data_IF_935056193472
#
_entry.id   IF_935056193472
#
_cell.length_a   1.000
_cell.length_b   1.000
_cell.length_c   1.000
_cell.angle_alpha   90.00
_cell.angle_beta   90.00
_cell.angle_gamma   90.00
#
_symmetry.space_group_name_H-M   'P 1'
#
loop_
_entity.id
_entity.type
_entity.pdbx_description
1 polymer ?
#
# COMPACT_ATOMS: atom_id res chain seq x y z
N UNK A 1 3.93 -10.59 42.01
CA UNK A 1 3.25 -9.92 40.76
C UNK A 1 4.96 -8.98 40.14
N UNK A 2 5.53 -9.62 39.61
CA UNK A 2 6.81 -8.99 39.52
C UNK A 2 7.00 -7.35 38.48
N UNK A 3 7.67 -6.57 38.99
CA UNK A 3 7.80 -5.00 38.14
C UNK A 3 7.68 -5.18 36.76
N UNK A 4 8.26 -6.37 36.27
CA UNK A 4 8.19 -6.42 34.94
C UNK A 4 7.23 -6.39 33.69
N UNK A 5 5.87 -6.94 33.92
CA UNK A 5 4.48 -6.23 33.18
C UNK A 5 3.79 -5.25 33.47
N UNK A 6 4.98 -3.87 34.20
CA UNK A 6 4.62 -2.63 33.76
C UNK A 6 4.89 -1.68 32.45
N UNK A 7 6.04 -2.44 32.32
CA UNK A 7 6.60 -1.75 30.87
C UNK A 7 5.89 -2.14 29.35
N UNK A 8 4.96 -2.94 29.40
CA UNK A 8 4.22 -3.49 28.02
C UNK A 8 3.55 -3.03 27.60
N UNK A 9 2.55 -1.95 28.12
CA UNK A 9 1.01 -0.98 27.92
C UNK A 9 1.29 0.47 27.28
N UNK A 10 2.78 0.84 26.93
CA UNK A 10 3.18 2.45 26.33
C UNK A 10 3.17 2.47 25.08
N UNK A 11 2.59 1.27 24.14
CA UNK A 11 2.66 1.57 22.30
C UNK A 11 0.97 0.89 21.97
N UNK A 12 -0.07 1.91 22.51
CA UNK A 12 -1.55 1.29 22.04
C UNK A 12 -1.84 2.71 22.47
N UNK A 13 -2.67 3.25 21.64
CA UNK A 13 -3.59 4.20 21.17
C UNK A 13 -2.84 6.08 21.12
N UNK A 14 -2.05 6.68 19.92
CA UNK A 14 -2.58 7.61 19.54
C UNK A 14 -3.97 7.59 18.47
N UNK A 15 -4.80 8.51 19.29
CA UNK A 15 -6.15 9.29 18.15
C UNK A 15 -5.82 9.80 17.73
N UNK A 16 -5.76 9.30 16.24
CA UNK A 16 -5.82 10.51 15.43
C UNK A 16 -7.24 10.90 14.88
N UNK A 17 -8.10 12.38 15.89
CA UNK A 17 -9.26 12.35 15.39
C UNK A 17 -9.06 13.57 16.34
N UNK A 18 -8.49 15.11 15.86
CA UNK A 18 -8.98 15.73 16.40
C UNK A 18 -9.78 17.01 15.76
N UNK A 19 -10.95 17.21 15.90
CA UNK A 19 -12.10 17.89 15.05
C UNK A 19 -11.80 19.54 14.92
N UNK A 20 -11.91 20.20 14.24
CA UNK A 20 -11.68 21.61 14.29
C UNK A 20 -13.22 22.26 14.62
N UNK A 21 -13.04 23.13 16.32
CA UNK A 21 -13.94 23.90 16.49
C UNK A 21 -14.04 25.16 15.59
N UNK A 22 -14.99 25.85 15.32
CA UNK A 22 -15.23 27.01 14.61
C UNK A 22 -14.97 28.53 14.77
N UNK A 23 -14.26 29.16 14.36
CA UNK A 23 -14.31 30.73 13.92
C UNK A 23 -13.57 31.89 14.67
N UNK A 24 -12.87 32.49 13.65
CA UNK A 24 -12.28 33.58 14.11
C UNK A 24 -10.86 34.29 14.79
N UNK A 25 -9.94 34.71 14.26
CA UNK A 25 -9.82 35.94 13.08
C UNK A 25 -8.65 35.96 12.50
N UNK A 26 -8.18 37.06 11.74
CA UNK A 26 -7.25 37.17 10.70
C UNK A 26 -6.19 37.54 11.14
N UNK A 27 -4.92 36.98 11.29
CA UNK A 27 -3.70 37.99 11.34
C UNK A 27 -2.76 37.47 10.00
N UNK A 28 -2.26 37.79 8.99
CA UNK A 28 -0.97 36.98 8.01
C UNK A 28 -0.04 37.27 9.15
N UNK A 29 1.09 35.92 8.56
CA UNK A 29 2.06 35.11 9.32
C UNK A 29 1.90 34.31 9.99
N UNK A 30 1.58 33.37 9.69
CA UNK A 30 1.66 31.86 10.42
C UNK A 30 2.75 30.82 9.21
N UNK A 31 4.03 30.14 9.60
CA UNK A 31 4.41 29.55 9.00
C UNK A 31 4.12 27.93 9.04
N UNK A 32 3.18 27.69 9.57
CA UNK A 32 2.46 26.50 9.20
C UNK A 32 1.23 26.20 8.74
N UNK A 33 2.02 26.66 7.17
CA UNK A 33 0.90 26.14 6.30
C UNK A 33 0.86 24.87 5.87
N UNK A 34 0.04 23.68 6.40
CA UNK A 34 0.14 22.44 6.21
C UNK A 34 -0.02 22.09 4.92
N UNK A 35 1.13 21.95 4.53
CA UNK A 35 1.13 21.57 2.93
C UNK A 35 0.46 19.90 2.73
N UNK A 36 -0.83 20.31 2.17
CA UNK A 36 -2.13 19.06 1.96
C UNK A 36 -1.37 18.54 0.46
N UNK A 37 -0.08 17.31 1.21
CA UNK A 37 0.40 16.23 -0.02
C UNK A 37 -0.50 15.71 -0.70
N UNK A 38 -0.96 16.00 -2.35
CA UNK A 38 -1.46 15.03 -2.74
C UNK A 38 -1.75 13.50 -2.51
N UNK A 39 -2.58 12.65 -3.30
CA UNK A 39 -2.60 11.34 -2.33
C UNK A 39 -1.37 10.57 -3.50
N UNK A 40 -0.88 11.00 -4.38
CA UNK A 40 0.19 10.68 -5.19
C UNK A 40 1.43 10.61 -3.82
N UNK A 41 1.66 12.03 -3.54
CA UNK A 41 2.86 12.14 -2.55
C UNK A 41 2.50 11.17 -1.42
N UNK A 42 1.33 11.47 -0.90
CA UNK A 42 1.20 10.49 0.21
C UNK A 42 1.44 8.78 -0.03
N UNK A 43 1.10 8.16 -0.91
CA UNK A 43 1.44 6.91 -1.25
C UNK A 43 2.48 6.92 -1.63
N UNK A 44 3.60 7.86 -2.51
CA UNK A 44 4.91 7.87 -2.46
C UNK A 44 5.95 8.02 -1.14
N UNK A 45 5.51 9.30 -0.47
CA UNK A 45 5.98 9.38 1.41
C UNK A 45 6.07 8.41 2.41
N UNK A 46 4.54 7.62 2.16
CA UNK A 46 4.25 6.76 3.36
C UNK A 46 4.47 5.00 2.98
N UNK A 47 4.47 4.85 1.51
CA UNK A 47 4.58 3.21 1.19
C UNK A 47 5.73 2.87 0.06
N UNK A 48 5.47 3.99 -0.88
CA UNK A 48 6.61 3.59 -2.26
C UNK A 48 8.14 3.79 -1.29
N UNK A 49 8.71 5.01 -0.63
CA UNK A 49 10.01 5.23 -0.32
C UNK A 49 10.19 4.30 0.88
N UNK A 50 9.02 3.95 1.75
CA UNK A 50 9.31 3.10 2.91
C UNK A 50 9.78 1.79 2.44
N UNK A 51 9.21 1.45 1.10
CA UNK A 51 9.39 -0.08 0.72
C UNK A 51 10.53 0.05 0.01
N UNK A 52 11.10 0.70 -0.63
CA UNK A 52 12.33 1.13 -1.54
C UNK A 52 13.47 1.03 -0.62
N UNK A 53 13.33 1.53 0.00
CA UNK A 53 14.02 1.75 1.41
C UNK A 53 14.64 0.82 2.46
N UNK A 54 13.41 -0.18 2.70
CA UNK A 54 13.74 -1.37 3.31
C UNK A 54 14.28 -2.65 2.44
N UNK A 55 13.69 -2.33 0.98
CA UNK A 55 14.42 -3.08 -0.05
C UNK A 55 16.65 -3.44 0.32
N UNK A 56 16.01 -1.82 0.17
CA UNK A 56 17.59 -1.53 0.19
C UNK A 56 18.52 -2.02 1.63
N UNK A 57 17.91 -1.82 2.75
CA UNK A 57 18.43 -2.30 4.19
C UNK A 57 18.47 -3.69 3.81
N UNK A 58 17.27 -4.72 3.37
CA UNK A 58 17.92 -5.71 3.53
C UNK A 58 18.89 -6.57 2.63
N UNK A 59 18.66 -6.32 1.41
CA UNK A 59 19.88 -6.55 0.66
C UNK A 59 21.46 -5.94 1.49
N UNK A 60 21.21 -4.54 1.58
CA UNK A 60 22.82 -4.34 2.40
C UNK A 60 23.58 -5.37 3.52
N UNK A 61 22.19 -6.27 4.47
CA UNK A 61 22.12 -6.98 5.91
C UNK A 61 22.40 -8.28 4.48
N UNK A 62 22.06 -8.95 3.79
CA UNK A 62 22.26 -9.96 2.82
C UNK A 62 23.69 -10.04 2.19
N UNK A 63 24.41 -8.92 1.96
CA UNK A 63 25.50 -8.83 1.54
C UNK A 63 26.97 -9.28 2.82
N UNK A 64 26.27 -8.30 3.95
CA UNK A 64 26.71 -8.34 5.23
C UNK A 64 26.84 -9.64 5.85
N UNK A 65 25.90 -10.90 5.56
CA UNK A 65 25.85 -12.46 6.54
C UNK A 65 26.32 -13.07 5.10
N UNK A 66 26.82 -12.58 3.95
CA UNK A 66 27.50 -13.45 2.89
C UNK A 66 26.29 -14.23 2.19
N UNK A 67 25.11 -13.77 1.75
CA UNK A 67 23.94 -14.06 1.38
C UNK A 67 23.95 -13.25 0.12
N UNK A 68 24.53 -12.61 -0.48
CA UNK A 68 24.18 -11.01 -2.06
C UNK A 68 23.76 -12.21 -3.12
N UNK A 69 24.12 -13.19 -3.28
CA UNK A 69 23.22 -13.97 -4.37
C UNK A 69 21.72 -14.38 -4.27
N UNK A 70 20.97 -13.67 -2.79
CA UNK A 70 19.55 -13.67 -2.50
C UNK A 70 19.25 -12.62 -2.37
N UNK A 71 19.40 -11.60 -2.64
CA UNK A 71 18.91 -10.24 -2.49
C UNK A 71 17.29 -9.97 -3.30
N UNK A 72 16.97 -9.63 -2.39
CA UNK A 72 15.33 -8.84 -3.16
C UNK A 72 15.65 -8.29 -4.38
N UNK A 73 15.02 -9.01 -5.66
CA UNK A 73 14.65 -8.33 -6.92
C UNK A 73 15.38 -9.66 -7.42
N UNK A 74 17.00 -10.46 -7.30
CA UNK A 74 17.71 -11.30 -7.85
C UNK A 74 16.53 -12.70 -7.93
N UNK A 75 16.59 -12.95 -6.33
CA UNK A 75 15.69 -13.94 -6.17
C UNK A 75 14.06 -14.17 -6.21
N UNK A 76 13.28 -15.61 -6.05
CA UNK A 76 12.22 -15.70 -6.22
C UNK A 76 11.35 -15.26 -5.34
N UNK A 77 9.99 -14.66 -5.09
CA UNK A 77 9.09 -14.67 -3.67
C UNK A 77 9.26 -15.73 -2.73
N UNK A 78 9.34 -16.99 -3.32
CA UNK A 78 9.71 -18.46 -2.78
C UNK A 78 10.64 -18.60 -2.18
N UNK A 79 11.66 -17.94 -2.65
CA UNK A 79 13.10 -17.86 -2.04
C UNK A 79 13.19 -16.94 -0.79
N UNK A 80 12.70 -16.02 -1.26
CA UNK A 80 12.58 -14.88 -0.18
C UNK A 80 11.76 -15.10 1.10
N UNK A 81 10.64 -16.27 0.95
CA UNK A 81 9.66 -17.02 2.08
C UNK A 81 10.53 -17.28 3.12
N UNK A 82 11.56 -18.90 2.13
CA UNK A 82 12.12 -19.34 3.18
C UNK A 82 13.72 -18.66 3.45
N UNK A 83 13.98 -17.74 2.98
CA UNK A 83 14.68 -16.66 3.39
C UNK A 83 14.55 -15.77 5.12
N UNK A 84 13.28 -15.47 5.06
CA UNK A 84 12.70 -14.79 6.17
C UNK A 84 12.39 -15.86 7.11
N UNK A 85 12.07 -17.02 7.39
CA UNK A 85 11.96 -17.92 7.98
C UNK A 85 13.54 -18.32 9.06
N UNK A 86 14.14 -18.90 7.49
CA UNK A 86 15.59 -19.41 8.02
C UNK A 86 16.38 -18.41 8.63
N UNK A 87 16.52 -17.09 8.80
CA UNK A 87 17.22 -16.02 8.88
C UNK A 87 16.80 -15.09 9.77
N UNK A 88 15.47 -15.85 10.15
CA UNK A 88 14.40 -14.04 11.02
C UNK A 88 15.15 -13.66 11.75
N UNK A 89 16.34 -13.64 13.08
CA UNK A 89 16.83 -13.08 13.57
C UNK A 89 17.86 -12.39 12.82
N UNK A 90 18.31 -12.68 12.03
CA UNK A 90 19.20 -11.88 10.75
C UNK A 90 18.46 -10.83 10.15
N UNK A 91 17.33 -10.73 9.39
CA UNK A 91 16.62 -10.24 8.42
C UNK A 91 14.80 -9.57 9.22
N UNK A 92 15.12 -9.22 10.14
CA UNK A 92 13.65 -9.17 11.21
C UNK A 92 12.72 -8.80 10.77
N UNK A 93 12.71 -7.78 9.66
CA UNK A 93 11.89 -7.14 8.67
C UNK A 93 11.32 -7.77 7.23
N UNK A 94 12.27 -9.28 7.04
CA UNK A 94 11.82 -9.44 5.47
C UNK A 94 10.27 -10.23 6.47
N UNK A 95 10.37 -10.65 6.87
CA UNK A 95 8.78 -11.15 6.47
C UNK A 95 7.43 -9.86 6.49
N UNK A 96 7.73 -9.18 6.93
CA UNK A 96 6.79 -7.93 6.85
C UNK A 96 7.13 -7.22 5.48
N UNK A 97 8.26 -7.21 5.13
CA UNK A 97 7.95 -7.18 3.51
C UNK A 97 8.05 -7.84 2.01
N UNK A 98 7.72 -9.18 3.20
CA UNK A 98 7.15 -9.96 1.96
C UNK A 98 5.64 -9.64 1.05
N UNK A 99 4.55 -9.37 1.97
CA UNK A 99 3.25 -9.23 1.10
C UNK A 99 3.94 -8.28 -0.01
N UNK A 100 4.44 -7.18 0.44
CA UNK A 100 4.60 -5.99 -1.08
C UNK A 100 5.38 -6.54 -1.95
N UNK A 101 6.20 -7.72 -1.70
CA UNK A 101 6.90 -8.43 -2.94
C UNK A 101 6.11 -8.83 -3.97
N UNK A 102 5.02 -9.36 -3.63
CA UNK A 102 3.89 -10.43 -3.74
C UNK A 102 3.23 -9.69 -5.15
N UNK A 103 3.18 -8.21 -5.84
CA UNK A 103 2.67 -8.09 -6.98
C UNK A 103 3.26 -8.59 -8.02
N UNK A 104 4.11 -8.93 -8.41
CA UNK A 104 4.80 -9.95 -9.28
C UNK A 104 6.04 -11.06 -9.01
N UNK A 105 5.71 -11.92 -10.04
CA UNK A 105 6.67 -12.92 -10.06
C UNK A 105 7.93 -12.57 -11.01
N UNK A 106 7.94 -11.43 -11.60
CA UNK A 106 9.26 -10.66 -11.78
C UNK A 106 10.04 -9.72 -10.97
N UNK A 107 10.29 -10.17 -10.44
CA UNK A 107 11.22 -9.49 -8.91
C UNK A 107 12.19 -8.64 -9.48
N UNK A 108 13.36 -8.49 -10.50
CA UNK A 108 14.13 -7.45 -11.02
C UNK A 108 12.68 -6.28 -11.52
N UNK A 109 11.74 -6.63 -12.15
CA UNK A 109 11.21 -5.72 -12.67
C UNK A 109 10.50 -4.92 -11.77
N UNK A 110 9.81 -5.55 -10.84
CA UNK A 110 9.04 -5.27 -9.83
C UNK A 110 9.81 -4.20 -8.68
N UNK A 111 10.61 -4.59 -8.50
CA UNK A 111 12.07 -3.86 -7.71
C UNK A 111 12.22 -2.53 -8.51
N UNK A 112 12.58 -2.88 -9.39
CA UNK A 112 13.10 -1.69 -10.62
C UNK A 112 11.80 -0.46 -10.28
N UNK A 113 10.73 -0.98 -10.66
CA UNK A 113 9.47 -0.32 -10.90
C UNK A 113 9.39 0.71 -9.19
N UNK A 114 9.31 -0.11 -7.93
CA UNK A 114 9.20 0.33 -6.65
C UNK A 114 10.63 1.60 -6.40
N UNK A 115 11.44 1.04 -7.04
CA UNK A 115 12.56 2.34 -6.54
C UNK A 115 11.99 3.39 -7.83
N UNK A 116 12.01 3.22 -9.13
CA UNK A 116 11.55 4.17 -9.92
C UNK A 116 10.25 5.34 -9.35
N UNK A 117 9.32 4.61 -8.93
CA UNK A 117 8.35 5.32 -8.44
C UNK A 117 8.73 6.29 -6.91
N UNK A 118 9.77 5.73 -6.09
CA UNK A 118 9.79 6.31 -4.86
C UNK A 118 11.10 7.85 -5.18
N UNK A 119 11.25 7.62 -6.33
CA UNK A 119 12.21 8.76 -6.74
C UNK A 119 11.44 9.71 -6.69
N UNK A 120 12.24 11.09 -6.42
CA UNK A 120 11.83 12.71 -6.73
C UNK A 120 10.57 12.74 -5.67
N UNK A 121 9.94 13.84 -6.27
CA UNK A 121 8.15 14.37 -5.53
C UNK A 121 7.22 13.99 -6.55
N UNK A 122 6.03 13.33 -6.34
CA UNK A 122 4.85 13.31 -6.89
C UNK A 122 4.80 12.01 -7.72
N UNK A 123 5.24 10.89 -7.69
CA UNK A 123 5.43 9.75 -8.65
C UNK A 123 5.32 10.32 -10.19
N UNK A 124 6.07 11.18 -10.73
CA UNK A 124 6.72 11.90 -11.42
C UNK A 124 6.53 10.83 -12.49
N UNK A 125 7.10 9.46 -12.76
CA UNK A 125 7.48 8.74 -13.38
C UNK A 125 6.19 7.40 -13.64
N UNK A 126 5.12 7.42 -12.86
CA UNK A 126 4.06 7.07 -13.26
C UNK A 126 3.66 6.92 -14.49
N UNK A 127 2.80 5.76 -14.99
CA UNK A 127 2.34 5.13 -16.00
C UNK A 127 1.58 4.46 -16.09
N UNK A 128 0.00 5.13 -16.01
CA UNK A 128 -1.29 3.84 -14.99
C UNK A 128 -1.54 2.89 -15.94
N UNK A 129 -1.52 2.95 -17.24
CA UNK A 129 -2.04 1.87 -17.93
C UNK A 129 -1.08 1.22 -18.47
N UNK A 130 0.42 0.85 -18.08
CA UNK A 130 1.35 0.69 -18.66
C UNK A 130 2.78 0.53 -17.00
N UNK A 131 3.65 0.07 -17.85
CA UNK A 131 5.03 0.63 -16.84
C UNK A 131 6.22 1.16 -17.10
N UNK A 132 7.01 1.14 -16.61
CA UNK A 132 8.12 2.06 -17.00
C UNK A 132 9.51 0.99 -18.26
N UNK A 133 10.01 0.91 -19.08
CA UNK A 133 10.67 0.39 -19.64
C UNK A 133 12.14 -0.36 -18.53
N UNK A 134 12.23 -1.34 -18.59
CA UNK A 134 13.60 -2.07 -17.70
C UNK A 134 13.77 -2.90 -19.12
N UNK A 135 15.85 -2.94 -18.64
CA UNK A 135 16.47 -3.42 -19.17
C UNK A 135 16.75 -3.00 -20.79
N UNK A 136 16.38 -2.10 -21.13
CA UNK A 136 16.49 -1.37 -22.73
C UNK A 136 15.05 -2.15 -23.26
N UNK A 137 14.39 -2.55 -22.78
CA UNK A 137 13.06 -2.86 -23.26
C UNK A 137 11.63 -2.17 -22.33
N UNK A 138 10.81 -1.97 -23.85
CA UNK A 138 9.99 -1.38 -22.94
C UNK A 138 8.65 -2.03 -22.41
N UNK A 139 7.73 -1.81 -21.83
CA UNK A 139 6.94 -2.57 -21.09
C UNK A 139 5.79 -3.12 -21.83
N UNK A 140 5.70 -4.36 -21.29
CA UNK A 140 4.71 -5.20 -22.13
C UNK A 140 3.61 -5.80 -20.91
N UNK A 141 2.42 -6.33 -21.42
CA UNK A 141 1.19 -6.73 -21.04
C UNK A 141 1.68 -7.86 -20.10
N UNK A 142 2.21 -8.68 -19.98
CA UNK A 142 2.58 -9.71 -19.00
C UNK A 142 3.86 -9.32 -17.87
N UNK A 143 3.61 -7.70 -17.84
CA UNK A 143 4.61 -6.86 -16.74
C UNK A 143 3.14 -6.19 -15.83
N UNK A 144 3.37 -6.37 -14.76
CA UNK A 144 2.32 -5.26 -13.59
C UNK A 144 2.59 -3.97 -14.10
N UNK A 145 1.45 -3.35 -14.57
CA UNK A 145 1.41 -1.41 -14.68
C UNK A 145 1.74 -1.39 -13.10
N UNK A 146 2.17 0.00 -13.46
CA UNK A 146 2.17 0.96 -12.33
C UNK A 146 0.83 0.99 -11.18
N UNK A 147 -0.23 1.56 -11.72
CA UNK A 147 -1.28 1.57 -10.96
C UNK A 147 -1.70 0.71 -10.62
N UNK A 148 -1.13 -1.34 -11.08
CA UNK A 148 -1.76 -2.12 -10.18
C UNK A 148 -0.40 -2.54 -9.29
N UNK A 149 0.83 -2.12 -9.17
CA UNK A 149 1.43 -2.29 -8.17
C UNK A 149 1.42 -1.35 -7.00
N UNK A 150 1.29 0.30 -7.57
CA UNK A 150 0.99 0.53 -6.38
C UNK A 150 -0.66 0.61 -5.51
N UNK A 151 -1.43 0.00 -6.32
CA UNK A 151 -2.78 -0.37 -5.35
C UNK A 151 -2.48 -1.30 -5.02
N UNK A 152 -1.42 -2.83 -5.41
CA UNK A 152 -0.68 -3.77 -4.83
C UNK A 152 -0.42 -3.54 -3.36
N UNK A 153 0.72 -2.30 -3.14
CA UNK A 153 1.40 -1.88 -1.94
C UNK A 153 0.26 -1.30 -1.24
N UNK A 154 -0.55 -0.18 -1.53
CA UNK A 154 -1.70 0.41 -0.95
C UNK A 154 -2.51 -0.68 0.20
N UNK A 155 -2.99 -1.86 -0.59
CA UNK A 155 -3.52 -2.73 -0.05
C UNK A 155 -2.82 -3.57 1.01
N UNK A 156 -1.31 -4.09 1.12
CA UNK A 156 -0.31 -4.63 1.67
C UNK A 156 -0.03 -3.60 3.09
N UNK A 157 0.19 -1.98 2.87
CA UNK A 157 0.49 -1.76 3.93
C UNK A 157 -1.24 -1.43 4.79
N UNK A 158 -2.27 -1.24 4.17
CA UNK A 158 -3.83 -0.90 4.65
C UNK A 158 -3.78 -2.48 5.90
N UNK A 159 -3.19 -3.91 4.96
CA UNK A 159 -3.56 -4.69 5.85
C UNK A 159 -2.64 -4.93 7.34
N UNK A 160 -1.50 -4.54 6.78
CA UNK A 160 -0.41 -4.69 7.99
C UNK A 160 -0.51 -3.53 9.09
N UNK A 161 -1.68 -2.33 8.68
CA UNK A 161 -2.21 -1.64 9.62
C UNK A 161 -3.56 -2.01 10.39
N UNK A 162 -4.26 -2.87 10.18
CA UNK A 162 -5.68 -3.93 10.67
C UNK A 162 -4.66 -4.79 11.94
N UNK A 163 -5.70 -4.92 12.89
CA UNK A 163 -5.33 -6.20 13.49
C UNK A 163 -5.35 -7.00 13.05
N UNK A 164 -5.20 -8.41 13.26
CA UNK A 164 -4.99 -9.88 13.04
C UNK A 164 -6.81 -10.28 13.07
N UNK A 165 -7.31 -10.59 12.60
CA UNK A 165 -8.77 -10.63 12.44
C UNK A 165 -9.07 -12.53 12.50
N UNK A 166 -9.31 -13.22 13.37
CA UNK A 166 -9.90 -14.45 12.77
C UNK A 166 -10.15 -15.31 11.54
N UNK A 167 -11.08 -14.60 10.94
CA UNK A 167 -11.70 -14.99 9.73
C UNK A 167 -10.36 -14.85 8.25
N UNK A 168 -9.48 -13.97 8.46
CA UNK A 168 -8.19 -13.57 7.98
C UNK A 168 -6.82 -13.99 8.54
N UNK A 169 -6.34 -15.31 8.50
CA UNK A 169 -5.06 -15.61 9.26
C UNK A 169 -4.09 -15.80 8.36
N UNK A 170 -4.10 -15.18 7.01
CA UNK A 170 -2.90 -14.59 6.28
C UNK A 170 -2.73 -12.96 6.65
N UNK A 171 -3.07 -12.53 7.56
CA UNK A 171 -3.14 -11.08 7.69
C UNK A 171 -3.77 -10.36 6.46
N UNK A 172 -3.98 -10.66 5.43
CA UNK A 172 -4.98 -9.62 4.49
C UNK A 172 -6.60 -9.64 4.87
N UNK A 173 -6.56 -8.87 5.92
CA UNK A 173 -8.06 -8.29 6.72
C UNK A 173 -8.35 -6.88 5.84
N UNK A 174 -7.66 -6.18 5.19
CA UNK A 174 -8.39 -5.28 4.32
C UNK A 174 -8.51 -5.73 3.17
N UNK A 175 -7.55 -6.59 2.16
CA UNK A 175 -7.93 -6.81 1.19
C UNK A 175 -8.96 -7.74 0.98
N UNK A 176 -9.01 -8.60 2.18
CA UNK A 176 -10.22 -9.59 2.20
C UNK A 176 -11.86 -8.79 2.34
N UNK A 177 -11.70 -7.55 2.75
CA UNK A 177 -12.64 -6.86 3.32
C UNK A 177 -13.39 -6.25 2.03
N UNK A 178 -11.90 -5.45 1.98
CA UNK A 178 -12.54 -4.22 1.00
C UNK A 178 -11.88 -3.86 -0.08
N UNK A 179 -11.27 -5.12 -0.78
CA UNK A 179 -10.45 -5.07 -2.18
C UNK A 179 -11.45 -6.15 -2.89
N UNK A 180 -11.41 -6.00 -3.97
CA UNK A 180 -12.33 -6.74 -4.87
C UNK A 180 -11.67 -6.96 -6.33
N UNK A 181 -11.42 -7.52 -7.36
CA UNK A 181 -10.87 -7.83 -8.80
C UNK A 181 -11.85 -8.79 -9.68
N UNK A 182 -12.39 -7.95 -10.77
CA UNK A 182 -13.05 -8.77 -11.61
C UNK A 182 -12.06 -10.45 -12.01
N UNK A 183 -13.10 -11.57 -11.93
CA UNK A 183 -14.30 -11.35 -12.30
C UNK A 183 -15.09 -11.49 -11.31
N UNK A 184 -14.85 -11.31 -9.98
CA UNK A 184 -15.92 -11.49 -8.63
C UNK A 184 -16.73 -10.73 -8.27
N UNK A 185 -17.76 -10.75 -8.32
CA UNK A 185 -19.35 -10.07 -8.17
C UNK A 185 -18.87 -9.73 -7.03
N UNK A 186 -19.57 -8.33 -7.17
CA UNK A 186 -20.34 -7.34 -5.39
C UNK A 186 -21.17 -8.24 -4.84
N UNK A 187 -20.76 -8.55 -3.58
CA UNK A 187 -22.05 -9.22 -3.11
C UNK A 187 -22.99 -8.00 -2.76
N UNK A 188 -24.03 -7.76 -3.56
CA UNK A 188 -24.82 -6.57 -3.35
C UNK A 188 -25.75 -6.81 -1.78
N UNK A 189 -25.79 -7.85 -1.02
CA UNK A 189 -26.87 -8.51 0.18
C UNK A 189 -26.37 -7.77 1.45
N UNK A 190 -24.82 -6.69 1.54
CA UNK A 190 -24.65 -6.35 2.67
C UNK A 190 -24.79 -4.51 2.95
N UNK A 191 -26.03 -4.24 3.43
CA UNK A 191 -26.23 -3.16 3.77
C UNK A 191 -24.77 -2.23 4.27
N UNK A 192 -24.52 -1.10 3.94
CA UNK A 192 -23.32 -0.70 4.31
C UNK A 192 -21.80 -1.26 3.45
N UNK A 193 -21.89 -2.24 2.99
CA UNK A 193 -20.80 -2.42 2.07
C UNK A 193 -19.83 -1.70 1.44
N UNK A 194 -18.91 -1.21 1.81
CA UNK A 194 -17.79 -0.27 0.96
C UNK A 194 -16.77 -0.91 0.75
N UNK A 195 -16.20 -0.83 -0.85
CA UNK A 195 -15.12 -1.48 -0.86
C UNK A 195 -14.44 -0.95 -2.31
N UNK A 196 -13.09 -0.96 -2.73
CA UNK A 196 -12.26 -1.12 -3.96
C UNK A 196 -12.45 -2.07 -5.08
N UNK A 197 -13.35 -1.93 -6.36
CA UNK A 197 -13.28 -2.53 -7.29
C UNK A 197 -12.81 -2.44 -8.36
N UNK A 198 -11.43 -3.55 -9.23
CA UNK A 198 -10.65 -3.37 -10.24
C UNK A 198 -11.54 -4.35 -10.67
N UNK A 199 -12.24 -3.43 -12.03
CA UNK A 199 -13.42 -3.80 -12.90
C UNK A 199 -12.42 -3.99 -14.62
N UNK A 200 -11.27 -3.74 -14.07
CA UNK A 200 -10.49 -3.90 -15.71
C UNK A 200 -8.93 -4.21 -15.38
N UNK A 201 -8.38 -5.01 -15.48
CA UNK A 201 -7.02 -5.40 -15.36
C UNK A 201 -5.35 -4.43 -16.79
N UNK A 202 -6.18 -4.54 -17.73
CA UNK A 202 -5.68 -3.97 -18.95
C UNK A 202 -6.76 -3.25 -20.05
N UNK A 203 -6.12 -2.31 -20.06
CA UNK A 203 -6.03 -1.15 -19.22
C UNK A 203 -6.90 -0.95 -17.91
N UNK A 204 -5.78 -0.77 -16.44
CA UNK A 204 -6.32 -0.38 -14.83
C UNK A 204 -7.91 0.19 -15.07
N UNK A 205 -8.78 -0.49 -14.29
CA UNK A 205 -10.05 0.81 -14.19
C UNK A 205 -10.54 0.34 -12.67
N UNK A 206 -10.43 1.25 -11.89
CA UNK A 206 -11.21 0.94 -10.31
C UNK A 206 -12.10 2.02 -10.25
N UNK A 207 -13.05 1.42 -9.44
CA UNK A 207 -14.19 1.81 -8.93
C UNK A 207 -14.27 1.65 -7.21
N UNK A 208 -15.37 2.51 -6.61
CA UNK A 208 -15.93 2.39 -5.57
C UNK A 208 -17.10 1.70 -5.45
N UNK A 209 -17.28 0.55 -4.85
CA UNK A 209 -18.86 0.09 -4.64
C UNK A 209 -19.18 0.54 -3.18
N UNK A 210 -20.46 1.52 -2.96
CA UNK A 210 -20.84 1.06 -2.08
C UNK A 210 -22.28 0.77 -2.11
N UNK A 211 -22.92 0.11 -1.25
CA UNK A 211 -23.83 -0.98 -1.21
C UNK A 211 -24.60 -1.26 -2.22
N UNK A 212 -25.43 -0.77 -2.84
CA UNK A 212 -26.20 -0.56 -4.86
C UNK A 212 -25.63 0.49 -5.71
N UNK A 213 -24.80 1.35 -4.88
CA UNK A 213 -23.95 2.23 -5.48
C UNK A 213 -22.92 2.04 -6.21
N UNK A 214 -22.76 2.55 -7.43
CA UNK A 214 -21.38 2.54 -8.12
C UNK A 214 -20.52 3.68 -8.14
N UNK A 215 -19.65 4.53 -7.57
CA UNK A 215 -18.55 5.34 -7.83
C UNK A 215 -17.98 4.99 -8.73
N UNK A 216 -17.96 5.64 -10.27
CA UNK A 216 -17.07 5.49 -11.14
C UNK A 216 -15.93 6.55 -11.75
N UNK A 217 -14.70 6.70 -11.32
CA UNK A 217 -14.04 7.87 -11.40
C UNK A 217 -13.87 7.94 -13.04
N UNK A 218 -13.07 8.78 -13.70
CA UNK A 218 -13.13 9.05 -14.92
C UNK A 218 -11.79 8.16 -15.50
N UNK A 219 -12.15 7.14 -16.17
CA UNK A 219 -10.79 6.56 -16.80
C UNK A 219 -9.52 7.22 -17.35
N UNK A 220 -8.42 6.63 -16.73
CA UNK A 220 -7.48 7.16 -17.45
C UNK A 220 -5.92 7.54 -15.76
N UNK A 221 -5.53 8.33 -15.90
CA UNK A 221 -3.76 8.61 -15.20
C UNK A 221 -4.09 8.43 -14.00
N UNK A 222 -5.53 9.33 -13.47
CA UNK A 222 -5.95 9.60 -12.00
C UNK A 222 -7.33 8.69 -11.59
N UNK A 223 -7.51 7.69 -12.21
CA UNK A 223 -8.92 7.23 -11.62
C UNK A 223 -8.12 6.26 -10.59
N UNK A 224 -6.84 5.79 -10.60
CA UNK A 224 -6.76 5.12 -9.09
C UNK A 224 -6.95 5.89 -8.20
N UNK A 225 -5.80 6.91 -8.19
CA UNK A 225 -6.34 8.13 -6.93
C UNK A 225 -7.00 8.62 -6.65
N UNK A 226 -8.34 8.73 -7.81
CA UNK A 226 -9.47 9.48 -7.32
C UNK A 226 -10.43 8.08 -6.54
N UNK A 227 -9.91 6.42 -7.52
CA UNK A 227 -10.48 5.88 -6.30
C UNK A 227 -10.30 5.41 -5.32
N UNK A 228 -8.94 5.87 -4.57
CA UNK A 228 -8.31 5.85 -3.11
C UNK A 228 -8.93 6.63 -2.75
N UNK A 229 -9.08 8.16 -3.21
CA UNK A 229 -9.86 9.24 -2.39
C UNK A 229 -11.12 8.93 -1.98
N UNK A 230 -11.98 8.54 -3.15
CA UNK A 230 -13.46 8.69 -2.83
C UNK A 230 -13.80 7.27 -1.63
N UNK A 231 -13.04 6.17 -1.52
CA UNK A 231 -13.13 5.02 -0.80
C UNK A 231 -12.38 5.74 0.65
N UNK A 232 -11.37 6.48 1.26
CA UNK A 232 -11.19 6.66 2.32
C UNK A 232 -11.84 7.59 2.82
N UNK A 233 -12.55 8.97 1.90
CA UNK A 233 -13.53 9.96 1.93
C UNK A 233 -15.14 9.39 2.37
N UNK A 234 -15.19 8.05 2.22
CA UNK A 234 -16.36 7.39 2.54
C UNK A 234 -16.16 6.58 3.47
N UNK A 235 -15.04 6.07 4.05
CA UNK A 235 -14.64 5.75 5.70
C UNK A 235 -14.79 6.64 6.86
N UNK A 236 -14.15 7.84 5.71
CA UNK A 236 -14.27 9.25 7.16
C UNK A 236 -16.03 9.39 7.26
N UNK A 237 -16.80 9.79 6.64
CA UNK A 237 -17.99 9.69 6.59
C UNK A 237 -18.82 8.69 7.08
N UNK A 238 -18.72 7.28 7.07
CA UNK A 238 -19.61 6.36 7.50
C UNK A 238 -18.46 6.04 8.87
N UNK A 239 -17.51 5.85 8.55
CA UNK A 239 -17.16 4.98 10.13
C UNK A 239 -16.02 5.67 11.14
N UNK A 240 -16.41 7.11 10.88
CA UNK A 240 -15.35 8.21 11.53
C UNK A 240 -13.48 8.32 11.22
N UNK A 241 -13.52 7.51 10.21
CA UNK A 241 -12.18 7.26 9.74
C UNK A 241 -11.56 5.88 10.32
N UNK A 242 -12.49 5.02 11.03
CA UNK A 242 -12.28 3.58 11.43
C UNK A 242 -12.62 2.75 10.56
N UNK A 243 -11.28 2.26 9.97
CA UNK A 243 -11.49 0.71 9.28
C UNK A 243 -10.85 -0.56 10.22
N UNK A 244 -12.38 -1.48 10.92
CA UNK A 244 -11.76 -2.58 11.86
C UNK A 244 -13.45 -2.45 12.48
#
# INVERSE_FOLDING_TARGET
>A
MSLRDKQLKKYQYQVACRTPQSAKSTSKDDPDDSVTYGPDEWLRSTILLRVATEIETINKQLIRIGCEDMEIGVVSISTLKQLAVSKSLQLPSLNLLIPFLEASTNQEYLVHRVKELARGGCMSSFKWNGGGSFKGKDWEEHLPSDAYIVMHLLCSYLDSRLPPHPKFPDGRTFTAQHFMKTPDKPNASKKDYCCLYQSSTNPPHYKVLIADDVMNPRKGRNNMFHAILLFFYRVQLKEHGMLG
#
